data_IF_348153256140
#
_entry.id   IF_348153256140
#
_cell.length_a   1.000
_cell.length_b   1.000
_cell.length_c   1.000
_cell.angle_alpha   90.00
_cell.angle_beta   90.00
_cell.angle_gamma   90.00
#
_symmetry.space_group_name_H-M   'P 1'
#
loop_
_entity.id
_entity.type
_entity.pdbx_description
1 polymer ?
#
# COMPACT_ATOMS: atom_id res chain seq x y z
N UNK A 1 -3.51 12.18 32.43
CA UNK A 1 -2.84 11.82 31.41
C UNK A 1 -1.58 11.22 31.12
N UNK A 2 -1.34 11.40 30.08
CA UNK A 2 -0.45 10.35 29.38
C UNK A 2 1.04 10.98 29.91
N UNK A 3 1.49 9.94 30.55
CA UNK A 3 3.30 10.74 31.10
C UNK A 3 4.12 9.92 29.44
N UNK A 4 4.60 10.59 29.25
CA UNK A 4 5.22 10.46 28.25
C UNK A 4 6.33 10.23 28.46
N UNK A 5 6.96 8.79 29.28
CA UNK A 5 8.27 8.31 29.63
C UNK A 5 9.00 8.25 28.20
N UNK A 6 10.28 9.19 28.36
CA UNK A 6 11.30 9.51 26.95
C UNK A 6 11.84 7.95 26.58
N UNK A 7 10.83 7.75 25.45
CA UNK A 7 11.75 6.83 24.62
C UNK A 7 11.33 7.82 23.06
N UNK A 8 12.39 7.63 22.27
CA UNK A 8 12.03 8.72 21.25
C UNK A 8 11.10 8.09 19.86
N UNK A 9 9.87 8.48 20.31
CA UNK A 9 8.96 8.36 19.50
C UNK A 9 8.55 9.40 18.51
N UNK A 10 8.86 8.63 17.47
CA UNK A 10 8.45 9.37 16.35
C UNK A 10 7.40 9.29 16.42
N UNK A 11 6.31 10.86 15.88
CA UNK A 11 4.59 10.71 16.05
C UNK A 11 4.66 9.52 14.65
N UNK A 12 3.80 9.01 15.37
CA UNK A 12 3.25 7.90 14.33
C UNK A 12 1.81 8.47 13.62
N UNK A 13 2.43 8.92 12.50
CA UNK A 13 0.71 9.14 11.71
C UNK A 13 0.50 7.94 11.42
N UNK A 14 -1.10 7.63 11.64
CA UNK A 14 -2.19 6.92 11.39
C UNK A 14 -2.26 7.02 9.77
N UNK A 15 -1.87 5.75 9.51
CA UNK A 15 -2.31 5.33 7.36
C UNK A 15 -2.78 4.60 7.30
N UNK A 16 -3.82 4.41 6.57
CA UNK A 16 -4.46 3.30 6.06
C UNK A 16 -3.75 2.63 4.97
N UNK A 17 -4.12 1.13 5.05
CA UNK A 17 -3.50 0.80 3.13
C UNK A 17 -4.60 1.47 2.43
N UNK A 18 -3.97 1.45 1.30
CA UNK A 18 -4.44 2.20 0.20
C UNK A 18 -3.51 1.70 -1.33
N UNK A 19 -4.55 1.98 -2.39
CA UNK A 19 -3.58 0.93 -3.74
C UNK A 19 -4.36 2.42 -4.56
N UNK A 20 -3.36 2.07 -6.18
CA UNK A 20 -3.85 2.80 -6.72
C UNK A 20 -3.97 2.19 -8.07
N UNK A 21 -5.59 2.24 -8.55
CA UNK A 21 -5.59 1.59 -9.42
C UNK A 21 -6.37 2.38 -10.70
N UNK A 22 -6.33 1.57 -11.96
CA UNK A 22 -6.80 2.26 -12.86
C UNK A 22 -8.30 2.17 -13.13
N UNK A 23 -9.48 2.96 -13.20
CA UNK A 23 -10.82 2.98 -12.98
C UNK A 23 -11.60 3.43 -14.09
N UNK A 24 -12.29 3.15 -14.94
CA UNK A 24 -13.05 3.90 -16.24
C UNK A 24 -14.39 4.28 -14.91
N UNK A 25 -14.33 5.89 -15.09
CA UNK A 25 -15.34 6.64 -13.93
C UNK A 25 -16.26 7.26 -14.62
N UNK A 26 -17.11 7.34 -14.44
CA UNK A 26 -18.31 8.92 -14.84
C UNK A 26 -18.10 9.62 -14.05
N UNK A 27 -19.06 11.00 -14.73
CA UNK A 27 -18.64 12.70 -14.24
C UNK A 27 -19.12 12.25 -12.88
N UNK A 28 -19.97 11.32 -12.37
CA UNK A 28 -20.32 11.32 -11.11
C UNK A 28 -19.64 10.12 -10.08
N UNK A 29 -18.48 9.68 -10.90
CA UNK A 29 -17.68 8.58 -10.27
C UNK A 29 -18.49 7.49 -10.16
N UNK A 30 -19.24 7.16 -10.95
CA UNK A 30 -19.71 5.52 -11.16
C UNK A 30 -19.28 4.81 -11.86
N UNK A 31 -18.86 3.78 -11.91
CA UNK A 31 -17.46 2.40 -12.38
C UNK A 31 -17.98 2.15 -13.63
N UNK A 32 -17.41 2.21 -14.69
CA UNK A 32 -18.31 2.03 -16.01
C UNK A 32 -16.76 1.24 -16.83
N UNK A 33 -16.52 0.44 -16.27
CA UNK A 33 -15.44 -0.81 -16.74
C UNK A 33 -15.87 -1.19 -18.06
N UNK A 34 -17.13 -1.40 -18.63
CA UNK A 34 -17.46 -1.70 -20.10
C UNK A 34 -17.36 -1.27 -20.42
N UNK A 35 -17.52 0.63 -20.61
CA UNK A 35 -17.90 1.40 -21.35
C UNK A 35 -16.32 1.92 -21.62
N UNK A 36 -15.66 1.11 -23.08
CA UNK A 36 -14.42 1.93 -23.30
C UNK A 36 -14.39 3.31 -23.62
N UNK A 37 -15.71 3.83 -24.08
CA UNK A 37 -15.65 5.58 -24.45
C UNK A 37 -15.04 6.55 -22.95
N UNK A 38 -15.20 5.45 -22.13
CA UNK A 38 -14.72 6.35 -20.77
C UNK A 38 -13.31 6.39 -20.54
N UNK A 39 -12.06 7.26 -20.29
CA UNK A 39 -10.89 6.95 -20.36
C UNK A 39 -10.72 6.36 -19.02
N UNK A 40 -9.63 5.37 -18.77
CA UNK A 40 -9.12 5.07 -17.55
C UNK A 40 -8.38 6.49 -16.38
N UNK A 41 -8.90 6.67 -15.42
CA UNK A 41 -8.56 7.58 -14.36
C UNK A 41 -7.72 6.50 -13.50
N UNK A 42 -6.11 7.14 -12.85
CA UNK A 42 -5.44 6.58 -11.52
C UNK A 42 -5.82 7.08 -10.25
N UNK A 43 -6.63 6.02 -10.09
CA UNK A 43 -7.43 6.31 -8.64
C UNK A 43 -7.10 5.83 -7.37
N UNK A 44 -6.95 6.55 -6.50
CA UNK A 44 -6.62 6.46 -4.83
C UNK A 44 -7.72 5.68 -3.74
N UNK A 45 -7.44 4.12 -4.01
CA UNK A 45 -8.30 3.60 -3.19
C UNK A 45 -8.01 3.17 -1.67
N UNK A 46 -8.40 3.93 -0.77
CA UNK A 46 -8.29 3.95 0.91
C UNK A 46 -8.79 3.05 1.36
N UNK A 47 -8.55 1.80 2.20
CA UNK A 47 -9.17 1.24 2.82
C UNK A 47 -8.89 1.25 4.62
N UNK A 48 -9.88 0.72 5.37
CA UNK A 48 -10.39 1.23 6.95
C UNK A 48 -9.70 -0.17 7.52
N UNK A 49 -9.45 -1.27 6.91
CA UNK A 49 -9.65 -2.96 7.46
C UNK A 49 -9.02 -3.21 8.24
N UNK A 50 -7.86 -2.00 8.39
CA UNK A 50 -6.88 -2.86 9.05
C UNK A 50 -5.57 -3.91 8.47
N UNK A 51 -6.53 -4.10 7.20
CA UNK A 51 -5.64 -4.76 6.86
C UNK A 51 -4.61 -4.85 5.17
N UNK A 52 -3.66 -5.24 4.76
CA UNK A 52 -3.18 -4.75 3.39
C UNK A 52 -3.42 -5.36 2.65
N UNK A 53 -3.41 -4.69 1.26
CA UNK A 53 -3.80 -6.13 -0.09
C UNK A 53 -2.16 -6.53 -0.39
N UNK A 54 -2.33 -7.94 -0.97
CA UNK A 54 -1.25 -8.74 -1.55
C UNK A 54 0.03 -7.59 -1.71
N UNK A 55 1.33 -7.76 -1.45
CA UNK A 55 2.51 -7.07 -2.17
C UNK A 55 2.33 -7.96 -3.24
N UNK A 56 2.57 -6.97 -4.08
CA UNK A 56 2.61 -7.16 -5.88
C UNK A 56 4.55 -6.63 -6.43
N UNK A 57 4.74 -7.19 -7.13
CA UNK A 57 5.71 -6.75 -7.92
C UNK A 57 5.79 -5.11 -8.63
N UNK A 58 4.37 -4.61 -8.68
CA UNK A 58 4.31 -3.28 -8.87
C UNK A 58 4.04 -2.34 -7.89
N UNK A 59 4.58 -1.55 -7.22
CA UNK A 59 4.95 -0.72 -6.09
C UNK A 59 3.62 0.05 -5.78
N UNK A 60 3.00 0.53 -6.57
CA UNK A 60 2.03 1.22 -6.74
C UNK A 60 0.27 0.57 -6.38
N UNK A 61 0.16 -1.03 -6.05
CA UNK A 61 -0.74 -1.70 -6.00
C UNK A 61 -0.81 -1.61 -4.59
N UNK A 62 0.23 -1.59 -3.49
CA UNK A 62 0.20 -0.91 -1.79
C UNK A 62 0.70 -0.16 -1.88
N UNK A 63 -0.02 1.11 -1.27
CA UNK A 63 0.97 2.31 -0.76
C UNK A 63 0.14 2.87 0.68
N UNK A 64 0.44 3.38 1.38
CA UNK A 64 -0.56 4.20 2.29
C UNK A 64 -0.68 5.66 2.45
N UNK A 65 -1.82 6.05 2.98
CA UNK A 65 -2.71 7.06 2.91
C UNK A 65 -3.46 7.60 4.19
N UNK A 66 -3.02 9.06 4.85
CA UNK A 66 -3.44 9.47 5.44
C UNK A 66 -4.75 9.65 5.71
N UNK A 67 -5.65 9.49 4.34
CA UNK A 67 -6.83 10.15 4.07
C UNK A 67 -7.76 8.83 4.86
N UNK A 68 -9.28 9.14 4.80
CA UNK A 68 -10.46 8.24 5.40
C UNK A 68 -10.64 7.11 4.66
N UNK A 69 -11.00 5.92 4.68
CA UNK A 69 -11.68 5.66 3.36
C UNK A 69 -13.02 5.90 2.24
N UNK A 70 -12.26 5.58 1.18
CA UNK A 70 -12.96 6.20 0.23
C UNK A 70 -11.91 5.71 -1.22
N UNK A 71 -12.53 6.40 -2.46
CA UNK A 71 -12.23 6.23 -3.39
C UNK A 71 -11.89 7.72 -3.87
N UNK A 72 -10.84 8.14 -3.78
CA UNK A 72 -10.09 9.65 -4.63
C UNK A 72 -9.89 9.69 -6.28
N UNK A 73 -10.25 10.29 -6.94
CA UNK A 73 -9.97 10.21 -8.32
C UNK A 73 -8.76 10.99 -8.41
N UNK A 74 -7.88 10.94 -9.69
CA UNK A 74 -6.72 11.58 -9.84
C UNK A 74 -5.83 11.23 -8.95
N UNK A 75 -5.38 9.89 -8.75
CA UNK A 75 -4.08 9.85 -7.42
C UNK A 75 -2.80 10.84 -7.96
N UNK A 76 -1.97 11.05 -9.09
CA UNK A 76 -1.13 11.59 -9.44
C UNK A 76 -0.80 12.82 -9.98
N UNK A 77 -2.31 13.63 -9.49
CA UNK A 77 -2.85 14.86 -9.63
C UNK A 77 -2.98 15.49 -8.70
N UNK A 78 -4.13 16.10 -8.01
CA UNK A 78 -4.43 16.26 -6.86
C UNK A 78 -4.56 15.96 -5.63
N UNK A 79 -4.46 14.52 -5.50
CA UNK A 79 -4.27 13.10 -4.65
C UNK A 79 -2.95 12.78 -4.56
N UNK A 80 -2.39 13.34 -5.39
CA UNK A 80 -0.72 12.76 -5.34
C UNK A 80 0.36 13.13 -3.97
N UNK A 81 0.04 14.00 -2.98
CA UNK A 81 0.33 14.12 -1.81
C UNK A 81 -0.18 13.16 -0.99
N UNK A 82 -1.16 12.47 -0.64
CA UNK A 82 -1.66 12.20 0.01
C UNK A 82 -1.61 10.42 0.26
N UNK A 83 -0.42 10.33 -0.36
CA UNK A 83 -0.24 8.99 -0.48
C UNK A 83 1.42 8.72 -0.29
N UNK A 84 1.58 7.59 -0.34
CA UNK A 84 3.50 7.00 0.02
C UNK A 84 3.52 5.81 -0.26
N UNK A 85 4.56 5.30 -1.41
CA UNK A 85 4.82 3.70 -1.20
C UNK A 85 5.13 3.46 0.15
N UNK A 86 5.05 1.74 0.25
CA UNK A 86 5.61 1.17 1.43
C UNK A 86 7.37 0.83 1.00
N UNK A 87 7.99 1.44 1.69
CA UNK A 87 9.52 1.57 2.18
C UNK A 87 9.73 -0.47 2.09
N UNK A 88 10.67 -0.99 1.36
CA UNK A 88 11.08 -2.65 1.21
C UNK A 88 11.32 -2.80 2.73
N UNK A 89 11.74 -2.34 3.49
CA UNK A 89 11.67 -2.77 5.24
C UNK A 89 10.05 -2.72 5.39
N UNK A 90 9.36 -1.91 5.55
CA UNK A 90 7.67 -2.26 5.77
C UNK A 90 7.28 -3.64 5.01
N UNK A 91 7.62 -3.99 3.76
CA UNK A 91 7.11 -4.68 2.38
C UNK A 91 7.84 -5.99 3.53
N UNK A 92 8.68 -5.94 3.78
CA UNK A 92 9.44 -7.63 4.26
C UNK A 92 8.80 -7.58 5.84
N UNK A 93 8.36 -6.55 6.74
CA UNK A 93 7.96 -6.84 7.94
C UNK A 93 6.42 -7.33 7.56
N UNK A 94 5.48 -6.69 5.99
CA UNK A 94 4.36 -7.92 5.67
C UNK A 94 4.38 -8.73 5.14
N UNK A 95 5.41 -9.07 4.82
CA UNK A 95 6.40 -10.45 4.57
C UNK A 95 6.55 -11.33 5.83
N UNK A 96 6.49 -10.95 7.19
CA UNK A 96 7.31 -11.28 8.60
C UNK A 96 8.83 -12.06 8.02
N UNK A 97 9.56 -11.46 7.88
CA UNK A 97 10.79 -11.24 7.52
C UNK A 97 11.69 -10.38 8.19
N UNK A 98 12.88 -10.40 8.62
CA UNK A 98 13.57 -9.59 9.05
C UNK A 98 13.88 -8.18 8.07
N UNK A 99 14.17 -7.24 8.89
CA UNK A 99 14.02 -5.84 8.28
C UNK A 99 15.22 -5.42 7.38
N UNK A 100 16.21 -6.26 7.76
CA UNK A 100 17.72 -6.35 6.51
C UNK A 100 17.57 -7.16 6.14
N UNK A 101 16.23 -8.03 5.23
CA UNK A 101 16.36 -9.36 4.44
C UNK A 101 16.97 -9.01 3.31
N UNK A 102 16.48 -7.83 2.84
CA UNK A 102 17.03 -6.80 1.08
C UNK A 102 18.00 -6.56 1.14
N UNK A 103 18.71 -6.13 2.52
CA UNK A 103 19.98 -5.04 2.16
C UNK A 103 20.79 -5.05 1.28
N UNK A 104 21.01 -6.27 0.69
CA UNK A 104 21.86 -6.56 -0.65
C UNK A 104 21.96 -6.05 -1.44
N UNK A 105 20.55 -6.13 -1.70
CA UNK A 105 19.70 -5.68 -2.84
C UNK A 105 19.79 -4.34 -3.15
N UNK A 106 19.39 -4.12 -4.28
CA UNK A 106 18.70 -2.41 -5.34
C UNK A 106 17.00 -2.38 -4.25
N UNK A 107 16.83 -1.51 -4.16
CA UNK A 107 15.05 -1.13 -3.43
C UNK A 107 14.14 -2.05 -4.47
N UNK A 108 13.95 -1.52 -5.87
CA UNK A 108 14.03 -2.09 -7.32
C UNK A 108 13.70 -3.87 -6.84
N UNK A 109 14.96 -4.59 -6.99
CA UNK A 109 15.00 -6.15 -6.78
C UNK A 109 14.12 -6.41 -5.60
N UNK A 110 14.01 -5.51 -4.37
CA UNK A 110 13.75 -5.56 -3.26
C UNK A 110 11.86 -6.07 -3.27
N UNK A 111 11.94 -5.15 -3.91
CA UNK A 111 10.19 -4.80 -4.37
C UNK A 111 9.89 -5.89 -4.97
N UNK A 112 10.51 -6.54 -6.06
CA UNK A 112 9.90 -7.91 -6.95
C UNK A 112 10.29 -8.89 -5.77
N UNK A 113 11.18 -8.88 -5.33
CA UNK A 113 11.81 -10.49 -4.07
C UNK A 113 10.24 -10.22 -3.30
N UNK A 114 9.62 -9.09 -2.85
CA UNK A 114 8.88 -9.20 -1.73
C UNK A 114 7.41 -9.57 -2.39
N UNK A 115 6.95 -9.08 -3.58
CA UNK A 115 6.12 -9.11 -4.48
C UNK A 115 5.80 -10.62 -5.02
N UNK A 116 6.74 -11.39 -5.55
CA UNK A 116 6.79 -12.87 -6.01
C UNK A 116 7.16 -13.67 -4.65
N UNK A 117 7.29 -13.17 -3.59
CA UNK A 117 7.34 -13.98 -2.05
C UNK A 117 5.88 -14.42 -1.48
N UNK A 118 6.01 -15.00 -0.50
CA UNK A 118 4.84 -15.79 0.36
C UNK A 118 4.88 -15.12 1.79
N UNK A 119 3.93 -14.83 2.53
CA UNK A 119 4.10 -14.42 4.17
C UNK A 119 4.60 -15.33 4.15
N UNK A 120 5.47 -15.30 4.98
CA UNK A 120 6.72 -16.39 5.28
C UNK A 120 6.15 -17.27 6.91
N UNK A 121 5.97 -16.88 7.69
CA UNK A 121 4.69 -17.42 9.18
C UNK A 121 3.57 -18.04 8.72
N UNK A 122 3.07 -17.90 7.27
CA UNK A 122 1.53 -18.70 6.94
C UNK A 122 2.30 -19.88 6.19
N UNK A 123 3.43 -19.87 6.03
CA UNK A 123 4.39 -21.07 5.12
C UNK A 123 4.69 -21.92 5.65
N UNK A 124 5.46 -21.53 7.41
CA UNK A 124 5.48 -22.15 7.93
C UNK A 124 4.37 -22.70 9.22
N UNK A 125 3.07 -21.93 8.86
CA UNK A 125 1.94 -22.39 9.57
C UNK A 125 1.68 -24.12 8.93
N UNK A 126 1.62 -23.90 7.23
CA UNK A 126 1.05 -24.74 6.36
C UNK A 126 2.16 -25.93 6.41
N UNK A 127 3.23 -25.91 6.74
CA UNK A 127 4.28 -27.12 6.46
C UNK A 127 4.65 -27.83 7.57
N UNK A 128 3.92 -27.33 9.01
CA UNK A 128 3.90 -28.02 10.25
C UNK A 128 2.62 -29.29 10.12
#
# INVERSE_FOLDING_TARGET
MNSCNGGNREPKILCNSASITGRRLDRQGVRKDNDLSVPITQTLEVSDSGKSRCLSTLTKDTVVSPLPKGRYPDAYGENALHWRKLTVKECCRLQTLPDDYCKSVSNSQGYKILGNGWTNEVIKFILK
#
